data_IF_043028810756
#
_entry.id   IF_043028810756
#
_cell.length_a   1.000
_cell.length_b   1.000
_cell.length_c   1.000
_cell.angle_alpha   90.00
_cell.angle_beta   90.00
_cell.angle_gamma   90.00
#
_symmetry.space_group_name_H-M   'P 1'
#
loop_
_entity.id
_entity.type
_entity.pdbx_description
1 polymer ?
#
# COMPACT_ATOMS: atom_id res chain seq x y z
N UNK A 1 -33.80 12.14 -19.71
CA UNK A 1 -32.61 13.35 -19.06
C UNK A 1 -31.42 12.33 -19.32
N UNK A 2 -31.37 11.30 -19.97
CA UNK A 2 -29.71 10.05 -20.95
C UNK A 2 -28.62 10.63 -21.21
N UNK A 3 -29.14 11.81 -22.59
CA UNK A 3 -28.74 12.06 -23.38
C UNK A 3 -27.72 13.12 -23.47
N UNK A 4 -27.58 13.72 -22.63
CA UNK A 4 -26.78 15.34 -22.15
C UNK A 4 -25.22 15.05 -21.80
N UNK A 5 -24.88 13.87 -21.16
CA UNK A 5 -23.67 13.47 -20.56
C UNK A 5 -22.58 13.42 -21.18
N UNK A 6 -22.88 12.39 -22.82
CA UNK A 6 -22.17 11.86 -23.57
C UNK A 6 -21.40 13.21 -24.72
N UNK A 7 -21.87 13.96 -24.96
CA UNK A 7 -21.84 15.11 -25.77
C UNK A 7 -20.66 15.79 -25.15
N UNK A 8 -20.01 15.73 -24.73
CA UNK A 8 -19.06 16.58 -23.67
C UNK A 8 -17.76 15.44 -24.24
N UNK A 9 -17.07 15.82 -25.15
CA UNK A 9 -15.47 14.80 -25.13
C UNK A 9 -15.09 15.46 -23.82
N UNK A 10 -14.78 14.16 -22.76
CA UNK A 10 -13.87 14.56 -21.71
C UNK A 10 -12.36 14.36 -22.01
N UNK A 11 -11.97 15.65 -21.99
CA UNK A 11 -10.21 15.72 -22.53
C UNK A 11 -9.17 15.12 -21.36
N UNK A 12 -9.44 15.03 -20.07
CA UNK A 12 -8.79 14.52 -19.08
C UNK A 12 -9.53 14.14 -18.02
N UNK A 13 -9.00 12.92 -17.05
CA UNK A 13 -9.69 12.52 -16.22
C UNK A 13 -8.15 12.24 -15.07
N UNK A 14 -8.78 12.59 -13.86
CA UNK A 14 -7.84 12.10 -12.88
C UNK A 14 -8.42 11.50 -11.76
N UNK A 15 -7.73 10.73 -10.88
CA UNK A 15 -8.08 9.97 -9.72
C UNK A 15 -7.29 10.34 -8.84
N UNK A 16 -7.39 10.98 -7.90
CA UNK A 16 -6.71 11.11 -6.64
C UNK A 16 -7.32 10.40 -5.93
N UNK A 17 -6.13 9.30 -4.89
CA UNK A 17 -6.38 8.35 -3.91
C UNK A 17 -5.95 8.85 -2.62
N UNK A 18 -6.67 9.02 -1.78
CA UNK A 18 -6.01 9.47 -0.23
C UNK A 18 -5.67 7.89 0.25
N UNK A 19 -4.29 7.72 0.45
CA UNK A 19 -3.78 6.77 1.05
C UNK A 19 -3.91 6.68 2.71
N UNK A 20 -4.67 5.46 2.67
CA UNK A 20 -5.29 5.47 4.17
C UNK A 20 -6.59 6.22 5.08
N UNK A 21 -7.21 6.91 4.07
CA UNK A 21 -8.62 7.37 3.92
C UNK A 21 -9.81 6.30 3.94
N UNK A 22 -10.29 5.65 4.62
CA UNK A 22 -11.38 5.32 4.43
C UNK A 22 -12.74 5.48 5.26
N UNK A 23 -13.69 5.60 4.66
CA UNK A 23 -15.33 6.22 5.04
C UNK A 23 -15.99 5.35 5.13
N UNK A 24 -15.98 4.38 6.25
CA UNK A 24 -17.03 2.96 6.44
C UNK A 24 -15.91 1.60 6.16
N UNK A 25 -16.03 0.84 6.71
CA UNK A 25 -15.68 -0.60 6.64
C UNK A 25 -16.14 -1.18 5.20
N UNK A 26 -15.67 -2.77 4.73
CA UNK A 26 -15.97 -3.44 4.14
C UNK A 26 -17.06 -4.35 4.64
N UNK A 27 -17.95 -4.72 3.69
CA UNK A 27 -18.27 -6.36 4.32
C UNK A 27 -17.69 -7.36 5.09
N UNK A 28 -16.25 -7.61 4.42
CA UNK A 28 -15.37 -8.56 5.03
C UNK A 28 -14.57 -8.46 6.27
N UNK A 29 -14.82 -6.90 6.87
CA UNK A 29 -13.64 -6.39 7.87
C UNK A 29 -13.32 -7.26 8.43
N UNK A 30 -14.35 -7.89 9.09
CA UNK A 30 -14.12 -8.90 10.19
C UNK A 30 -13.72 -10.15 10.12
N UNK A 31 -13.15 -10.32 8.93
CA UNK A 31 -11.85 -11.49 8.26
C UNK A 31 -10.84 -11.47 8.34
N UNK A 32 -10.41 -9.92 8.39
CA UNK A 32 -9.02 -8.77 8.64
C UNK A 32 -8.93 -7.91 10.22
N UNK A 33 -10.34 -8.55 11.04
CA UNK A 33 -9.71 -8.21 12.35
C UNK A 33 -9.92 -6.06 12.10
N UNK A 34 -10.88 -5.83 10.97
CA UNK A 34 -10.94 -4.01 10.82
C UNK A 34 -12.52 -4.11 11.41
N UNK A 35 -12.94 -4.91 11.90
CA UNK A 35 -14.94 -4.48 12.22
C UNK A 35 -14.72 -3.03 12.63
N UNK A 36 -15.88 -1.92 12.51
CA UNK A 36 -15.81 -0.54 12.97
C UNK A 36 -14.53 0.02 12.45
N UNK A 37 -14.04 -0.01 11.22
CA UNK A 37 -12.52 0.75 10.50
C UNK A 37 -13.43 1.90 9.92
N UNK A 38 -12.94 3.23 9.92
CA UNK A 38 -14.08 4.30 9.48
C UNK A 38 -12.68 5.53 9.64
N UNK A 39 -11.86 5.81 9.23
CA UNK A 39 -11.04 7.24 9.22
C UNK A 39 -11.56 8.12 9.41
N UNK A 40 -12.13 8.70 8.37
CA UNK A 40 -13.30 10.10 9.33
C UNK A 40 -14.12 9.92 10.09
N UNK A 41 -14.72 9.18 10.22
CA UNK A 41 -15.92 8.83 11.18
C UNK A 41 -15.15 8.97 12.52
N UNK A 42 -14.22 8.08 12.96
CA UNK A 42 -13.20 7.72 13.84
C UNK A 42 -11.99 8.99 14.34
N UNK A 43 -11.81 9.55 13.28
CA UNK A 43 -10.89 10.78 13.69
C UNK A 43 -11.61 12.16 13.76
N UNK A 44 -13.46 11.90 13.40
CA UNK A 44 -13.66 12.97 13.83
C UNK A 44 -14.42 12.92 15.24
N UNK A 45 -15.05 11.52 15.76
CA UNK A 45 -15.04 11.58 17.40
C UNK A 45 -14.28 11.71 17.97
N UNK A 46 -12.68 11.62 17.58
CA UNK A 46 -11.57 11.85 18.36
C UNK A 46 -11.48 13.23 19.11
N UNK A 47 -11.62 14.01 17.81
CA UNK A 47 -10.97 15.25 17.46
C UNK A 47 -12.38 16.23 17.93
N UNK A 48 -13.40 15.78 18.22
CA UNK A 48 -14.67 16.54 18.06
C UNK A 48 -14.85 17.75 16.95
N UNK A 49 -15.13 16.60 16.01
CA UNK A 49 -15.44 17.21 14.48
C UNK A 49 -14.11 17.54 13.94
N UNK A 50 -14.66 17.31 12.03
CA UNK A 50 -13.73 17.80 10.98
C UNK A 50 -14.15 19.14 10.34
N UNK A 51 -13.37 19.75 9.23
CA UNK A 51 -13.90 20.83 8.67
C UNK A 51 -13.19 20.88 7.58
N UNK A 52 -13.77 20.10 6.57
CA UNK A 52 -13.73 19.78 5.39
C UNK A 52 -14.91 20.22 4.17
N UNK A 53 -15.02 22.07 4.25
CA UNK A 53 -16.27 22.59 3.63
C UNK A 53 -16.42 22.15 1.94
N UNK A 54 -14.82 21.84 1.13
CA UNK A 54 -14.93 21.55 0.01
C UNK A 54 -15.49 19.70 -0.87
N UNK A 55 -14.99 19.29 0.64
CA UNK A 55 -15.44 17.74 0.61
C UNK A 55 -17.12 17.50 0.72
N UNK A 56 -17.41 18.16 1.92
CA UNK A 56 -18.66 18.50 2.69
C UNK A 56 -19.51 19.14 1.03
N UNK A 57 -19.70 19.45 0.03
CA UNK A 57 -20.27 20.41 -0.46
C UNK A 57 -20.43 19.24 -2.29
N UNK A 58 -19.38 18.40 -2.29
CA UNK A 58 -19.16 17.27 -3.66
C UNK A 58 -20.33 15.99 -2.34
N UNK A 59 -20.29 16.37 -1.83
CA UNK A 59 -21.46 15.05 -0.93
C UNK A 59 -20.82 13.99 0.18
N UNK A 60 -19.89 14.74 0.83
CA UNK A 60 -18.96 13.45 1.39
C UNK A 60 -19.93 13.33 3.08
N UNK A 61 -20.58 14.06 3.78
CA UNK A 61 -21.71 13.67 4.80
C UNK A 61 -22.64 13.41 4.00
N UNK A 62 -22.60 12.59 2.94
CA UNK A 62 -24.23 12.00 2.39
C UNK A 62 -24.00 10.57 2.31
N UNK A 63 -22.46 10.13 2.37
CA UNK A 63 -22.19 8.85 2.56
C UNK A 63 -22.15 8.43 3.98
N UNK A 64 -21.22 8.44 4.91
CA UNK A 64 -21.75 8.54 6.26
C UNK A 64 -21.64 9.94 7.43
N UNK A 65 -22.53 9.30 8.23
CA UNK A 65 -22.76 10.81 9.33
C UNK A 65 -21.00 10.94 9.73
N UNK A 66 -20.46 11.98 9.70
CA UNK A 66 -19.25 12.39 10.44
C UNK A 66 -19.52 13.80 11.24
N UNK A 67 -19.00 14.04 12.49
CA UNK A 67 -19.14 15.44 12.92
C UNK A 67 -18.54 15.99 12.31
N UNK A 68 -18.99 17.55 12.40
CA UNK A 68 -18.61 18.66 11.88
C UNK A 68 -18.51 18.75 9.92
N UNK A 69 -19.15 17.74 9.43
CA UNK A 69 -19.54 17.56 7.84
C UNK A 69 -21.36 17.18 7.89
N UNK A 70 -22.20 17.70 7.78
CA UNK A 70 -23.19 17.88 7.58
C UNK A 70 -23.73 17.33 6.47
N UNK A 71 -25.03 16.99 6.00
CA UNK A 71 -24.80 16.28 4.63
C UNK A 71 -25.72 17.59 3.81
N UNK A 72 -25.05 17.46 2.58
CA UNK A 72 -25.29 18.31 1.78
C UNK A 72 -26.64 17.69 1.07
N UNK A 73 -27.46 19.13 0.77
CA UNK A 73 -29.13 18.90 0.55
C UNK A 73 -29.03 19.02 -0.99
N UNK A 74 -27.78 19.93 -1.62
CA UNK A 74 -27.69 19.54 -3.23
C UNK A 74 -26.04 19.72 -3.26
N UNK A 75 -25.47 18.11 -3.20
CA UNK A 75 -24.00 17.77 -3.58
C UNK A 75 -23.99 18.71 -4.97
N UNK A 76 -22.76 18.99 -5.00
CA UNK A 76 -21.85 19.79 -6.27
C UNK A 76 -21.50 18.69 -7.26
N UNK A 77 -21.25 17.48 -6.53
CA UNK A 77 -20.83 15.73 -7.42
C UNK A 77 -21.26 14.87 -6.89
N UNK A 78 -21.41 13.69 -7.89
CA UNK A 78 -21.85 12.81 -7.35
C UNK A 78 -20.97 12.02 -6.66
N UNK A 79 -21.62 10.92 -5.33
CA UNK A 79 -20.87 10.52 -4.78
C UNK A 79 -21.28 9.13 -4.20
N UNK A 80 -20.71 8.10 -3.90
CA UNK A 80 -21.33 7.07 -3.60
C UNK A 80 -20.29 5.80 -3.33
N UNK A 81 -20.51 5.02 -2.35
CA UNK A 81 -19.39 4.11 -2.04
C UNK A 81 -19.00 2.87 -3.09
N UNK A 82 -18.08 2.22 -3.21
CA UNK A 82 -17.44 0.74 -3.58
C UNK A 82 -16.93 -0.35 -2.97
N UNK A 83 -17.48 -1.40 -3.09
CA UNK A 83 -16.59 -2.75 -2.41
C UNK A 83 -15.94 -2.99 -3.14
N UNK A 84 -14.89 -3.28 -2.74
CA UNK A 84 -13.86 -4.10 -3.41
C UNK A 84 -13.81 -5.94 -3.64
N UNK A 85 -14.11 -6.39 -4.83
CA UNK A 85 -14.66 -7.38 -5.00
C UNK A 85 -13.37 -8.80 -4.94
N UNK A 86 -12.05 -7.77 -5.70
CA UNK A 86 -10.94 -8.70 -5.05
C UNK A 86 -10.30 -8.97 -3.84
N UNK A 87 -10.27 -10.57 -3.39
CA UNK A 87 -10.16 -10.65 -2.08
C UNK A 87 -9.05 -10.58 -1.96
N UNK A 88 -8.58 -10.19 -0.58
CA UNK A 88 -7.40 -9.97 0.32
C UNK A 88 -7.54 -8.17 0.43
N UNK A 89 -5.84 -7.69 1.49
CA UNK A 89 -6.56 -6.67 1.97
C UNK A 89 -4.91 -5.69 1.73
N UNK A 90 -4.66 -5.33 0.15
CA UNK A 90 -3.29 -4.89 -0.21
C UNK A 90 -3.40 -3.59 -0.75
N UNK A 91 -2.32 -2.84 -1.07
CA UNK A 91 -2.71 -1.72 -2.13
C UNK A 91 -2.24 -1.70 -3.34
N UNK A 92 -1.68 -2.71 -3.49
CA UNK A 92 -1.68 -3.45 -4.86
C UNK A 92 -2.82 -4.17 -5.90
N UNK A 93 -3.65 -4.86 -5.32
CA UNK A 93 -5.09 -5.31 -5.82
C UNK A 93 -6.00 -4.38 -5.54
N UNK A 94 -6.28 -3.16 -4.72
CA UNK A 94 -6.83 -1.47 -4.58
C UNK A 94 -6.40 -1.20 -6.01
N UNK A 95 -5.23 -0.93 -6.02
CA UNK A 95 -4.87 0.04 -7.45
C UNK A 95 -5.48 -0.83 -9.12
N UNK A 96 -5.20 -2.14 -8.72
CA UNK A 96 -5.50 -2.95 -9.92
C UNK A 96 -6.99 -2.69 -10.08
N UNK A 97 -7.77 -3.03 -8.97
CA UNK A 97 -9.60 -2.94 -9.33
C UNK A 97 -10.04 -1.86 -9.58
N UNK A 98 -9.39 -0.51 -9.08
CA UNK A 98 -9.24 1.02 -9.62
C UNK A 98 -8.87 1.00 -11.27
N UNK A 99 -8.49 -0.11 -11.80
CA UNK A 99 -8.31 0.47 -13.40
C UNK A 99 -8.59 -0.90 -13.95
N UNK A 100 -9.67 -1.26 -13.42
CA UNK A 100 -10.53 -2.48 -13.79
C UNK A 100 -10.12 -3.99 -14.04
N UNK A 101 -8.94 -4.16 -12.99
CA UNK A 101 -8.75 -6.12 -13.04
C UNK A 101 -8.58 -6.29 -11.75
N UNK A 102 -9.91 -7.26 -11.67
CA UNK A 102 -10.24 -7.59 -10.28
C UNK A 102 -9.64 -9.35 -10.16
N UNK A 103 -9.20 -9.05 -9.28
CA UNK A 103 -8.15 -10.97 -8.68
C UNK A 103 -9.08 -11.57 -8.41
N UNK A 104 -8.61 -13.48 -8.54
CA UNK A 104 -9.75 -14.05 -8.09
C UNK A 104 -9.00 -14.76 -6.71
N UNK A 105 -7.82 -14.36 -6.47
CA UNK A 105 -6.97 -14.97 -5.58
C UNK A 105 -6.07 -13.77 -4.91
N UNK A 106 -6.33 -13.53 -3.50
CA UNK A 106 -5.56 -12.74 -2.64
C UNK A 106 -4.04 -13.16 -2.84
N UNK A 107 -3.22 -12.33 -2.80
CA UNK A 107 -1.90 -11.89 -2.56
C UNK A 107 -1.38 -12.67 -1.43
N UNK A 108 -0.79 -13.68 -0.97
CA UNK A 108 0.21 -14.21 0.32
C UNK A 108 0.35 -13.17 1.47
N UNK A 109 0.03 -13.18 2.75
CA UNK A 109 0.86 -12.73 3.76
C UNK A 109 0.97 -13.79 4.59
N UNK A 110 2.28 -13.15 5.82
CA UNK A 110 3.25 -13.80 6.34
C UNK A 110 3.09 -13.15 7.57
N UNK A 111 1.86 -13.78 8.57
CA UNK A 111 1.48 -13.13 9.78
C UNK A 111 2.88 -13.88 11.23
N UNK A 112 3.50 -15.05 10.43
CA UNK A 112 4.57 -15.81 11.88
C UNK A 112 6.15 -15.24 10.33
N UNK A 113 6.13 -13.85 9.89
CA UNK A 113 7.59 -14.51 8.99
C UNK A 113 7.40 -15.35 7.82
N UNK A 114 8.59 -15.13 6.99
CA UNK A 114 8.22 -15.67 6.02
C UNK A 114 8.92 -17.25 6.21
N UNK A 115 8.60 -18.17 5.54
CA UNK A 115 9.25 -19.58 5.48
C UNK A 115 10.23 -19.93 5.28
N UNK A 116 10.85 -20.78 6.04
CA UNK A 116 12.93 -20.61 5.62
C UNK A 116 12.68 -21.16 4.34
N UNK A 117 11.88 -21.90 2.70
CA UNK A 117 11.80 -22.21 1.28
C UNK A 117 12.05 -20.66 0.88
N UNK A 118 11.11 -19.46 1.56
CA UNK A 118 11.67 -17.91 1.00
C UNK A 118 12.72 -17.59 1.41
N UNK A 119 13.16 -17.23 2.65
CA UNK A 119 14.23 -16.95 3.44
C UNK A 119 15.70 -17.19 2.93
N UNK A 120 15.84 -18.82 2.68
CA UNK A 120 17.23 -19.80 2.67
C UNK A 120 17.31 -19.27 1.23
N UNK A 121 16.78 -19.40 -0.10
CA UNK A 121 17.20 -18.95 -1.18
C UNK A 121 17.45 -17.34 -1.42
N UNK A 122 17.02 -16.65 -0.60
CA UNK A 122 16.83 -14.97 -0.64
C UNK A 122 18.42 -14.91 0.05
N UNK A 123 18.83 -15.69 1.33
CA UNK A 123 19.93 -15.16 1.87
C UNK A 123 21.46 -15.88 0.89
N UNK A 124 20.98 -16.91 0.22
CA UNK A 124 22.10 -17.52 -0.72
C UNK A 124 22.32 -16.62 -2.06
N UNK A 125 20.71 -16.19 -2.49
CA UNK A 125 21.18 -15.17 -3.51
C UNK A 125 21.93 -13.98 -3.67
N UNK A 126 21.51 -13.67 -2.16
CA UNK A 126 22.29 -11.74 -1.74
C UNK A 126 23.43 -12.41 -1.14
N UNK A 127 24.24 -13.36 -0.67
CA UNK A 127 25.24 -13.53 -0.03
C UNK A 127 25.68 -13.26 1.44
N UNK A 128 24.66 -13.01 1.96
CA UNK A 128 24.11 -12.66 3.31
C UNK A 128 23.43 -13.18 4.00
N UNK A 129 23.20 -13.07 5.38
CA UNK A 129 21.96 -13.61 6.25
C UNK A 129 21.35 -12.53 6.60
N UNK A 130 19.88 -12.65 6.64
CA UNK A 130 19.03 -11.72 7.50
C UNK A 130 18.76 -11.72 8.93
N UNK A 131 18.40 -10.44 9.24
CA UNK A 131 17.76 -9.93 10.64
C UNK A 131 16.36 -10.02 10.68
N UNK A 132 15.59 -10.17 11.80
CA UNK A 132 14.49 -10.04 11.81
C UNK A 132 13.32 -11.17 11.44
N UNK A 133 13.07 -11.15 10.12
CA UNK A 133 12.01 -11.90 9.47
C UNK A 133 10.67 -12.14 9.87
N UNK A 134 9.52 -10.97 10.40
CA UNK A 134 8.92 -10.76 11.40
C UNK A 134 8.10 -9.87 10.97
N UNK A 135 6.96 -9.94 11.38
CA UNK A 135 5.85 -8.60 11.37
C UNK A 135 6.48 -7.06 12.40
N UNK A 136 6.44 -6.05 11.65
CA UNK A 136 6.93 -5.49 11.94
C UNK A 136 6.49 -3.79 11.68
N UNK A 137 6.06 -3.06 12.44
CA UNK A 137 6.31 -1.60 11.60
C UNK A 137 7.57 -1.25 11.55
N UNK A 138 8.05 -0.14 10.39
CA UNK A 138 9.13 -0.16 9.74
C UNK A 138 10.71 0.73 10.80
N UNK A 139 9.44 1.60 11.52
CA UNK A 139 10.57 2.09 12.03
C UNK A 139 10.42 1.59 13.82
N UNK A 140 9.83 1.02 14.40
CA UNK A 140 10.07 0.21 15.06
C UNK A 140 11.44 -0.76 15.13
N UNK A 141 11.90 -1.75 14.09
CA UNK A 141 12.50 -2.60 13.67
C UNK A 141 13.86 -2.04 13.13
N UNK A 142 14.03 -0.72 12.77
CA UNK A 142 15.39 -0.10 12.31
C UNK A 142 15.58 0.47 14.02
N UNK A 143 14.67 1.15 14.65
CA UNK A 143 15.39 1.37 16.19
C UNK A 143 16.02 -0.45 16.64
N UNK A 144 15.20 -1.72 17.23
CA UNK A 144 15.31 -2.80 16.92
C UNK A 144 16.77 -3.12 16.79
N UNK A 145 17.00 -3.13 15.40
CA UNK A 145 17.48 -4.18 14.58
C UNK A 145 19.05 -3.49 14.48
N UNK A 146 18.72 -2.19 14.12
CA UNK A 146 19.74 -1.37 13.50
C UNK A 146 21.14 -1.16 14.12
N UNK A 147 21.28 -1.14 15.46
CA UNK A 147 22.83 -1.67 16.13
C UNK A 147 23.05 -2.67 15.44
N UNK A 148 22.47 -4.01 15.27
CA UNK A 148 23.19 -5.08 14.76
C UNK A 148 23.00 -5.41 13.65
N UNK A 149 22.36 -4.57 12.82
CA UNK A 149 22.86 -4.63 11.36
C UNK A 149 23.90 -3.60 10.81
N UNK A 150 24.65 -2.56 11.69
CA UNK A 150 25.52 -1.86 11.48
C UNK A 150 26.96 -2.84 11.68
N UNK A 151 26.88 -3.41 12.98
CA UNK A 151 27.94 -4.71 12.96
C UNK A 151 27.75 -5.88 12.36
N UNK A 152 26.67 -6.52 11.75
CA UNK A 152 26.74 -7.63 11.01
C UNK A 152 26.50 -7.33 9.65
N UNK A 153 26.30 -5.98 9.04
CA UNK A 153 26.32 -5.63 7.21
C UNK A 153 24.61 -7.04 6.84
N UNK A 154 24.16 -7.52 7.80
CA UNK A 154 23.00 -8.45 7.29
C UNK A 154 21.39 -7.35 7.24
N UNK A 155 20.58 -7.54 5.89
CA UNK A 155 19.58 -6.48 5.89
C UNK A 155 19.05 -7.18 6.63
N UNK A 156 18.04 -5.82 7.50
CA UNK A 156 16.80 -6.32 7.72
C UNK A 156 15.03 -6.87 7.40
N UNK A 157 14.62 -7.65 7.15
CA UNK A 157 13.98 -8.62 6.78
C UNK A 157 12.82 -8.39 7.38
N UNK A 158 11.14 -7.96 6.95
CA UNK A 158 10.19 -7.85 7.59
C UNK A 158 8.75 -7.39 7.35
N UNK A 159 7.75 -7.85 7.70
CA UNK A 159 6.85 -7.81 7.16
C UNK A 159 5.28 -7.26 7.56
N UNK A 160 4.26 -6.78 7.30
CA UNK A 160 3.56 -5.89 7.61
C UNK A 160 1.88 -6.61 7.43
N UNK A 161 0.85 -6.58 7.45
CA UNK A 161 -0.56 -6.76 7.67
C UNK A 161 -0.78 -7.04 6.06
N UNK A 162 -0.25 -6.12 5.13
CA UNK A 162 -0.09 -6.25 3.47
C UNK A 162 0.78 -6.96 3.54
N UNK A 163 0.62 -7.82 1.99
CA UNK A 163 1.21 -8.09 1.23
C UNK A 163 3.00 -8.08 0.81
N UNK A 164 3.44 -7.81 1.55
CA UNK A 164 5.10 -6.96 1.32
C UNK A 164 6.18 -7.92 2.12
N UNK A 165 7.36 -7.51 0.92
CA UNK A 165 8.06 -8.36 1.72
C UNK A 165 9.45 -7.00 1.49
N UNK A 166 9.42 -6.88 2.82
CA UNK A 166 10.62 -5.36 3.25
C UNK A 166 11.69 -5.35 3.79
N UNK A 167 12.85 -4.99 2.89
CA UNK A 167 14.20 -4.69 3.31
C UNK A 167 14.92 -3.63 3.69
N UNK A 168 15.22 -3.53 4.86
CA UNK A 168 15.70 -2.14 5.14
C UNK A 168 17.30 -2.35 5.51
N UNK A 169 18.06 -1.42 5.21
CA UNK A 169 19.35 -1.15 5.72
C UNK A 169 20.12 0.44 5.74
N UNK A 170 20.88 0.39 6.56
CA UNK A 170 21.58 1.34 6.65
C UNK A 170 22.00 1.86 5.55
N UNK A 171 22.50 3.84 5.08
CA UNK A 171 22.83 3.57 3.30
C UNK A 171 24.57 3.70 3.37
N UNK A 172 25.25 3.80 5.05
CA UNK A 172 26.43 3.40 4.91
C UNK A 172 26.75 1.84 5.13
N UNK A 173 26.42 1.20 5.13
CA UNK A 173 26.67 0.23 5.83
C UNK A 173 26.23 -1.12 4.03
N UNK A 174 25.18 -0.84 3.92
CA UNK A 174 24.28 -1.39 2.44
C UNK A 174 24.10 -0.17 1.46
N UNK A 175 25.53 0.47 0.67
CA UNK A 175 24.38 1.54 -0.37
C UNK A 175 23.20 1.19 -1.09
N UNK A 176 22.41 2.56 -1.41
CA UNK A 176 21.30 2.15 -1.46
C UNK A 176 20.75 1.66 -3.08
N UNK A 177 22.32 1.70 -3.76
CA UNK A 177 22.32 0.81 -4.88
C UNK A 177 22.31 -0.44 -5.01
N UNK A 178 23.19 -0.97 -3.63
CA UNK A 178 22.96 -2.20 -4.02
C UNK A 178 21.83 -2.93 -2.49
N UNK A 179 21.52 -2.62 -2.00
CA UNK A 179 19.85 -2.40 -1.41
C UNK A 179 18.76 -2.96 -2.43
N UNK A 180 18.73 -1.60 -3.84
CA UNK A 180 17.97 -1.96 -4.63
C UNK A 180 18.15 -3.21 -5.32
N UNK A 181 19.55 -3.78 -5.67
CA UNK A 181 19.93 -5.05 -6.01
C UNK A 181 19.28 -6.20 -5.44
N UNK A 182 19.57 -5.90 -4.00
CA UNK A 182 18.87 -7.25 -3.41
C UNK A 182 17.66 -6.95 -3.08
N UNK A 183 16.74 -6.00 -3.68
CA UNK A 183 15.27 -6.10 -3.79
C UNK A 183 15.05 -6.67 -5.13
N UNK A 184 15.46 -6.48 -5.66
CA UNK A 184 15.34 -6.86 -7.28
C UNK A 184 15.65 -8.16 -7.40
N UNK A 185 16.64 -8.76 -6.74
CA UNK A 185 16.63 -10.36 -6.52
C UNK A 185 15.62 -10.85 -5.97
N UNK A 186 14.82 -10.09 -4.91
CA UNK A 186 13.85 -11.04 -3.72
C UNK A 186 12.65 -10.74 -4.70
N UNK A 187 12.18 -9.81 -5.72
CA UNK A 187 11.49 -9.57 -6.61
C UNK A 187 11.35 -10.99 -7.54
N UNK A 188 12.79 -11.64 -8.12
CA UNK A 188 12.90 -12.35 -9.08
C UNK A 188 12.62 -13.92 -8.13
N UNK A 189 12.65 -14.32 -7.02
CA UNK A 189 12.41 -15.41 -5.67
C UNK A 189 11.07 -15.21 -5.77
N UNK A 190 10.43 -14.28 -5.30
CA UNK A 190 8.94 -14.49 -4.79
C UNK A 190 8.03 -14.44 -6.00
N UNK A 191 7.96 -15.30 -6.34
CA UNK A 191 7.00 -15.96 -7.75
C UNK A 191 5.87 -17.23 -7.30
N UNK A 192 4.93 -17.07 -7.76
CA UNK A 192 3.83 -17.97 -7.51
C UNK A 192 3.14 -18.30 -5.87
N UNK A 193 3.14 -19.09 -5.07
CA UNK A 193 2.60 -18.97 -4.49
C UNK A 193 3.12 -18.03 -3.23
N UNK A 194 4.59 -17.59 -3.22
CA UNK A 194 5.11 -16.73 -3.06
C UNK A 194 5.34 -15.33 -3.31
N UNK A 195 4.49 -14.80 -4.21
CA UNK A 195 4.27 -14.12 -5.38
C UNK A 195 3.75 -12.22 -4.18
N UNK A 196 4.54 -12.28 -3.50
CA UNK A 196 4.17 -11.01 -3.04
C UNK A 196 3.75 -9.46 -3.84
N UNK A 197 2.82 -8.99 -3.05
CA UNK A 197 2.52 -7.65 -3.93
C UNK A 197 3.33 -6.22 -4.41
N UNK A 198 4.36 -6.60 -3.30
CA UNK A 198 5.66 -5.56 -3.13
C UNK A 198 6.60 -5.91 -2.16
N UNK A 199 8.21 -5.62 -3.10
CA UNK A 199 9.38 -5.75 -2.59
C UNK A 199 9.42 -4.81 -2.41
N UNK A 200 10.03 -4.25 -0.83
CA UNK A 200 10.04 -3.19 -0.87
C UNK A 200 11.67 -2.25 0.12
N UNK A 201 12.42 -1.49 -0.84
CA UNK A 201 13.69 -1.11 -0.36
C UNK A 201 13.03 -0.18 0.30
N UNK A 202 13.75 -0.27 1.78
CA UNK A 202 13.59 0.61 2.92
C UNK A 202 15.07 1.31 3.65
N UNK A 203 15.55 2.12 3.11
CA UNK A 203 17.01 2.91 2.98
C UNK A 203 16.74 3.94 4.78
N UNK A 204 17.58 3.74 5.49
CA UNK A 204 17.51 4.41 6.72
C UNK A 204 19.10 4.91 6.81
N UNK A 205 18.99 6.25 7.88
CA UNK A 205 20.47 6.64 8.71
C UNK A 205 20.26 7.11 9.89
N UNK A 206 21.15 7.45 10.71
CA UNK A 206 21.79 7.96 12.18
C UNK A 206 21.80 6.62 12.75
N UNK A 207 22.28 6.69 14.45
CA UNK A 207 22.69 6.03 14.84
C UNK A 207 21.81 5.35 16.19
N UNK A 208 22.43 4.69 16.61
CA UNK A 208 21.06 3.54 17.47
C UNK A 208 20.57 4.37 18.47
N UNK A 209 19.17 4.67 18.54
CA UNK A 209 18.58 5.15 19.05
C UNK A 209 18.00 6.90 18.66
N UNK A 210 18.53 6.50 17.03
CA UNK A 210 17.77 7.90 16.30
C UNK A 210 17.99 7.52 15.03
N UNK A 211 17.69 6.48 14.30
CA UNK A 211 17.28 6.24 13.41
C UNK A 211 16.37 6.65 12.69
N UNK A 212 16.37 6.81 11.60
CA UNK A 212 15.49 7.50 10.56
C UNK A 212 15.25 7.10 9.05
N UNK A 213 14.30 6.88 8.82
CA UNK A 213 14.10 6.50 7.34
C UNK A 213 14.57 7.42 6.18
N UNK A 214 15.15 7.15 5.06
CA UNK A 214 15.29 7.89 4.24
C UNK A 214 14.12 7.99 2.75
N UNK A 215 14.46 9.25 2.18
CA UNK A 215 13.45 9.28 1.35
C UNK A 215 13.61 8.54 -0.18
N UNK A 216 14.98 7.59 0.11
CA UNK A 216 14.91 6.99 -0.89
C UNK A 216 14.26 5.68 -0.79
N UNK A 217 13.44 5.52 -0.56
CA UNK A 217 12.40 4.34 -0.55
C UNK A 217 12.48 3.90 -2.41
N UNK A 218 12.41 2.62 -2.65
CA UNK A 218 11.55 2.25 -4.05
C UNK A 218 10.96 0.85 -3.68
N UNK A 219 9.99 1.00 -4.74
CA UNK A 219 8.66 -0.30 -4.70
C UNK A 219 8.83 -1.13 -5.57
N UNK A 220 9.72 -2.62 -5.84
CA UNK A 220 9.12 -3.55 -6.49
C UNK A 220 8.19 -4.03 -6.78
N UNK A 221 6.92 -3.37 -6.98
CA UNK A 221 5.85 -4.48 -7.31
C UNK A 221 5.52 -5.20 -7.95
N UNK A 222 4.75 -6.22 -8.23
CA UNK A 222 4.54 -7.49 -9.33
C UNK A 222 3.32 -6.75 -10.09
N UNK A 223 3.84 -6.98 -11.52
CA UNK A 223 2.98 -6.55 -12.53
C UNK A 223 1.86 -7.01 -12.79
N UNK A 224 0.90 -6.00 -12.93
CA UNK A 224 -0.69 -6.86 -13.14
C UNK A 224 -0.66 -8.12 -14.40
N UNK A 225 -1.46 -8.97 -14.13
CA UNK A 225 -1.35 -10.59 -14.83
C UNK A 225 -2.53 -10.15 -16.15
N UNK A 226 -2.75 -8.81 -16.22
CA UNK A 226 -3.62 -8.53 -17.24
C UNK A 226 -3.91 -7.00 -17.54
N UNK A 227 -4.55 -6.84 -18.84
CA UNK A 227 -4.73 -5.36 -18.86
C UNK A 227 -5.22 -4.55 -18.30
N UNK A 228 -4.90 -3.13 -17.75
CA UNK A 228 -5.90 -2.33 -16.79
C UNK A 228 -5.98 -1.43 -17.65
N UNK A 229 -7.04 -0.67 -17.24
CA UNK A 229 -7.32 0.67 -17.97
C UNK A 229 -6.42 1.82 -18.58
N UNK A 230 -5.08 1.33 -17.77
CA UNK A 230 -4.07 2.62 -18.40
C UNK A 230 -3.54 1.51 -19.77
N UNK A 231 -3.31 0.45 -19.53
CA UNK A 231 -3.06 0.07 -20.96
C UNK A 231 -4.22 0.32 -22.11
N UNK A 232 -5.63 0.07 -22.10
CA UNK A 232 -6.41 0.64 -22.85
C UNK A 232 -6.32 1.77 -23.08
N UNK A 233 -5.84 2.64 -22.44
CA UNK A 233 -6.27 4.08 -23.31
C UNK A 233 -4.60 4.12 -23.88
N UNK A 234 -3.71 3.65 -23.09
CA UNK A 234 -2.16 3.74 -24.27
C UNK A 234 -2.78 3.10 -25.53
N UNK A 235 -3.28 2.26 -25.39
CA UNK A 235 -2.95 1.46 -26.96
C UNK A 235 -4.26 2.30 -27.73
N UNK A 236 -5.17 3.35 -27.41
CA UNK A 236 -5.73 4.22 -27.88
C UNK A 236 -5.47 5.46 -28.29
N UNK A 237 -4.27 5.83 -28.03
CA UNK A 237 -3.41 6.59 -28.36
C UNK A 237 -3.90 7.83 -27.42
N UNK A 238 -4.15 7.58 -26.01
CA UNK A 238 -3.96 8.90 -25.09
C UNK A 238 -2.64 8.92 -24.24
N UNK A 239 -2.52 10.06 -23.61
CA UNK A 239 -1.78 10.43 -23.10
C UNK A 239 -1.94 9.54 -21.45
N UNK A 240 -1.18 9.04 -20.57
CA UNK A 240 -1.51 8.33 -19.60
C UNK A 240 -0.47 8.59 -18.86
#
# INVERSE_FOLDING_TARGET
MKKHILDRKCRRAMIIVMDGVGVGELPDAADFGDSGSCTLGNLAAEVGGLHLPHLGKLGLGNIISIEGIPPAAEPQAAYGRMAMQSPGKDSTSGHWEMTGLILSTPFPTYPEGFPPEVIIPFEERIGRKVLGNKVASGTVIIEELGAQHIETGYPIVYTSADSVFQIAAHEEVIPVSELYDICAAARELLTGRHGEGRVIARPFVGEPGNFTRSTRRHDFSVSPPGPTLLNTLNDAHYQV
#
